data_IF_938759007760
#
_entry.id   IF_938759007760
#
_cell.length_a   1.000
_cell.length_b   1.000
_cell.length_c   1.000
_cell.angle_alpha   90.00
_cell.angle_beta   90.00
_cell.angle_gamma   90.00
#
_symmetry.space_group_name_H-M   'P 1'
#
loop_
_entity.id
_entity.type
_entity.pdbx_description
1 polymer ?
#
# COMPACT_ATOMS: atom_id res chain seq x y z
N UNK A 1 47.93 45.74 -40.81
CA UNK A 1 47.59 46.78 -40.72
C UNK A 1 46.25 47.18 -41.26
N UNK A 2 45.01 47.94 -41.33
CA UNK A 2 43.82 48.05 -41.49
C UNK A 2 42.90 47.43 -41.46
N UNK A 3 41.88 47.50 -40.37
CA UNK A 3 40.62 46.40 -40.67
C UNK A 3 39.57 48.02 -40.68
N UNK A 4 38.59 47.51 -41.44
CA UNK A 4 37.14 48.34 -41.82
C UNK A 4 36.24 48.43 -40.44
N UNK A 5 36.00 49.60 -40.33
CA UNK A 5 34.69 49.42 -39.13
C UNK A 5 33.18 49.53 -40.08
N UNK A 6 32.43 49.09 -39.12
CA UNK A 6 31.32 49.12 -39.29
C UNK A 6 30.34 49.84 -38.60
N UNK A 7 30.02 50.92 -38.44
CA UNK A 7 28.80 51.95 -38.16
C UNK A 7 27.66 51.75 -39.19
N UNK A 8 26.62 51.38 -39.14
CA UNK A 8 25.46 51.68 -39.64
C UNK A 8 24.47 50.36 -40.90
N UNK A 9 23.92 49.48 -39.71
CA UNK A 9 22.84 49.17 -40.28
C UNK A 9 21.78 49.43 -38.89
N UNK A 10 20.85 50.48 -39.37
CA UNK A 10 19.91 50.26 -38.37
C UNK A 10 18.31 50.96 -39.48
N UNK A 11 17.69 50.25 -39.47
CA UNK A 11 16.60 51.10 -40.30
C UNK A 11 16.41 50.10 -41.55
N UNK A 12 15.56 48.70 -41.25
CA UNK A 12 14.74 48.07 -42.04
C UNK A 12 14.40 46.55 -41.93
N UNK A 13 12.77 46.77 -40.97
CA UNK A 13 11.81 45.52 -40.58
C UNK A 13 11.45 45.93 -39.57
N UNK A 14 10.26 46.53 -39.46
CA UNK A 14 9.04 46.89 -38.62
C UNK A 14 7.92 47.08 -39.72
N UNK A 15 7.32 45.60 -40.64
CA UNK A 15 6.20 45.80 -41.38
C UNK A 15 6.19 44.13 -41.47
N UNK A 16 5.08 43.55 -41.25
CA UNK A 16 4.66 42.14 -41.64
C UNK A 16 4.37 41.60 -40.22
N UNK A 17 3.79 42.27 -39.29
CA UNK A 17 3.44 41.45 -37.78
C UNK A 17 1.80 42.38 -37.66
N UNK A 18 0.86 41.55 -38.82
CA UNK A 18 -0.29 42.27 -38.89
C UNK A 18 -0.98 40.72 -39.99
N UNK A 19 -1.03 39.77 -39.66
CA UNK A 19 -1.80 39.49 -40.39
C UNK A 19 -2.01 37.95 -39.99
N UNK A 20 -2.13 37.53 -38.82
CA UNK A 20 -2.61 35.71 -38.16
C UNK A 20 -3.23 36.30 -37.25
N UNK A 21 -4.34 36.60 -37.57
CA UNK A 21 -5.51 36.83 -36.20
C UNK A 21 -6.84 35.86 -36.75
N UNK A 22 -7.44 35.02 -36.28
CA UNK A 22 -8.52 34.36 -36.31
C UNK A 22 -8.95 33.07 -37.68
N UNK A 23 -8.48 31.51 -37.55
CA UNK A 23 -9.33 30.48 -37.47
C UNK A 23 -9.61 29.66 -36.12
N UNK A 24 -10.81 30.49 -36.24
CA UNK A 24 -11.31 29.57 -35.15
C UNK A 24 -12.37 28.69 -35.43
N UNK A 25 -11.82 27.33 -35.22
CA UNK A 25 -12.62 26.04 -35.58
C UNK A 25 -13.48 25.74 -34.81
N UNK A 26 -14.55 26.29 -34.86
CA UNK A 26 -15.74 25.56 -33.85
C UNK A 26 -16.43 24.46 -34.28
N UNK A 27 -15.51 23.06 -33.21
CA UNK A 27 -15.78 22.00 -32.91
C UNK A 27 -17.04 21.52 -32.37
N UNK A 28 -18.24 21.10 -33.24
CA UNK A 28 -19.91 21.15 -33.07
C UNK A 28 -19.35 19.90 -31.68
N UNK A 29 -20.27 19.57 -30.77
CA UNK A 29 -20.45 17.97 -30.31
C UNK A 29 -21.07 17.48 -31.08
N UNK A 30 -20.58 16.42 -31.63
CA UNK A 30 -21.51 15.47 -32.52
C UNK A 30 -22.40 14.49 -31.11
N UNK A 31 -23.76 14.81 -31.03
CA UNK A 31 -24.38 13.54 -30.58
C UNK A 31 -24.09 12.90 -30.81
N UNK A 32 -23.16 11.68 -29.92
CA UNK A 32 -23.61 9.98 -29.72
C UNK A 32 -24.75 9.74 -29.41
N UNK A 33 -25.47 9.15 -30.23
CA UNK A 33 -26.79 8.86 -30.11
C UNK A 33 -26.84 6.74 -29.42
N UNK A 34 -27.14 6.51 -28.41
CA UNK A 34 -27.44 5.24 -28.62
C UNK A 34 -26.41 4.16 -28.62
N UNK A 35 -25.76 4.12 -27.45
CA UNK A 35 -25.02 2.71 -27.32
C UNK A 35 -26.02 1.61 -26.16
N UNK A 36 -27.14 1.48 -26.60
CA UNK A 36 -27.59 0.97 -25.87
C UNK A 36 -28.00 -0.65 -26.91
N UNK A 37 -26.99 -1.65 -27.03
CA UNK A 37 -27.39 -3.09 -28.18
C UNK A 37 -25.88 -3.19 -27.59
N UNK A 38 -25.30 -3.65 -26.62
CA UNK A 38 -24.10 -4.66 -26.79
C UNK A 38 -24.27 -4.78 -25.21
N UNK A 39 -25.29 -5.32 -24.65
CA UNK A 39 -25.17 -5.99 -23.56
C UNK A 39 -25.72 -7.76 -23.97
N UNK A 40 -25.76 -8.36 -24.78
CA UNK A 40 -26.19 -9.84 -24.69
C UNK A 40 -26.00 -10.94 -25.55
N UNK A 41 -24.65 -11.24 -25.71
CA UNK A 41 -24.11 -11.98 -26.34
C UNK A 41 -22.40 -12.02 -25.60
N UNK A 42 -22.35 -11.78 -24.19
CA UNK A 42 -21.15 -12.19 -23.71
C UNK A 42 -22.05 -13.57 -22.45
N UNK A 43 -23.06 -13.26 -22.19
CA UNK A 43 -23.86 -14.17 -21.41
C UNK A 43 -23.36 -15.76 -22.08
N UNK A 44 -23.71 -16.11 -22.89
CA UNK A 44 -23.75 -17.20 -23.96
C UNK A 44 -22.68 -18.48 -24.07
N UNK A 45 -20.91 -17.68 -23.84
CA UNK A 45 -19.98 -17.88 -23.71
C UNK A 45 -19.47 -19.04 -22.50
N UNK A 46 -20.06 -18.42 -21.70
CA UNK A 46 -19.72 -18.78 -19.81
C UNK A 46 -20.52 -19.94 -19.56
N UNK A 47 -22.04 -20.15 -20.63
CA UNK A 47 -22.55 -21.56 -20.22
C UNK A 47 -22.03 -22.69 -20.75
N UNK A 48 -21.50 -22.62 -21.60
CA UNK A 48 -20.71 -23.79 -22.42
C UNK A 48 -19.77 -24.58 -21.71
N UNK A 49 -19.06 -23.59 -21.05
CA UNK A 49 -17.71 -23.85 -20.76
C UNK A 49 -17.74 -24.47 -19.73
N UNK A 50 -18.86 -24.10 -18.48
CA UNK A 50 -19.81 -24.62 -17.25
C UNK A 50 -19.85 -26.28 -17.31
N UNK A 51 -20.27 -26.42 -18.51
CA UNK A 51 -21.01 -27.69 -18.71
C UNK A 51 -19.99 -28.63 -19.07
N UNK A 52 -18.85 -28.49 -19.72
CA UNK A 52 -17.71 -29.93 -20.18
C UNK A 52 -16.85 -30.05 -18.90
N UNK A 53 -16.73 -28.94 -17.98
CA UNK A 53 -16.09 -29.74 -16.43
C UNK A 53 -16.86 -30.24 -15.52
N UNK A 54 -17.65 -30.26 -15.60
CA UNK A 54 -18.82 -31.32 -14.85
C UNK A 54 -18.41 -32.79 -15.34
N UNK A 55 -18.24 -32.84 -16.42
CA UNK A 55 -18.16 -34.31 -17.53
C UNK A 55 -16.80 -35.06 -17.14
N UNK A 56 -15.88 -33.98 -16.91
CA UNK A 56 -14.42 -34.77 -16.49
C UNK A 56 -14.26 -34.88 -15.18
N UNK A 57 -14.91 -34.45 -14.10
CA UNK A 57 -14.61 -34.85 -12.77
C UNK A 57 -15.53 -35.90 -12.30
N UNK A 58 -16.83 -36.40 -12.99
CA UNK A 58 -17.58 -37.41 -12.59
C UNK A 58 -17.30 -38.62 -12.81
N UNK A 59 -15.63 -38.69 -13.77
CA UNK A 59 -15.36 -39.87 -14.27
C UNK A 59 -13.90 -40.65 -12.79
N UNK A 60 -13.80 -39.98 -12.35
CA UNK A 60 -12.61 -40.62 -11.49
C UNK A 60 -13.11 -40.98 -10.09
N UNK A 61 -14.27 -41.20 -9.68
CA UNK A 61 -14.90 -41.78 -8.45
C UNK A 61 -15.19 -43.10 -8.15
N UNK A 62 -14.45 -44.08 -8.63
CA UNK A 62 -14.99 -45.62 -8.47
C UNK A 62 -13.42 -46.58 -7.78
N UNK A 63 -13.48 -46.57 -6.66
CA UNK A 63 -12.35 -47.54 -6.11
C UNK A 63 -11.26 -46.16 -5.45
N UNK A 64 -10.95 -46.05 -4.16
CA UNK A 64 -11.13 -46.93 -3.18
C UNK A 64 -10.39 -46.75 -2.17
N UNK A 65 -10.92 -46.74 -1.01
CA UNK A 65 -10.28 -46.61 0.66
C UNK A 65 -9.43 -45.32 0.78
N UNK A 66 -10.01 -44.86 2.09
CA UNK A 66 -9.33 -44.52 3.23
C UNK A 66 -8.35 -44.30 3.12
N UNK A 67 -7.81 -42.77 3.60
CA UNK A 67 -7.69 -42.20 5.13
C UNK A 67 -7.47 -40.96 5.07
N UNK A 68 -8.63 -39.96 5.93
CA UNK A 68 -8.46 -38.57 5.76
C UNK A 68 -7.81 -38.65 7.38
N UNK A 69 -6.97 -36.97 7.55
CA UNK A 69 -6.92 -36.67 8.44
C UNK A 69 -7.44 -34.54 8.13
N UNK A 70 -8.35 -34.56 9.19
CA UNK A 70 -8.71 -33.45 9.23
C UNK A 70 -8.33 -31.92 9.13
N UNK A 71 -8.22 -31.32 8.26
CA UNK A 71 -7.59 -29.76 8.22
C UNK A 71 -8.66 -28.87 9.22
N UNK A 72 -7.45 -28.84 10.30
CA UNK A 72 -7.61 -27.73 11.74
C UNK A 72 -6.82 -26.10 11.26
N UNK A 73 -7.52 -25.31 11.01
CA UNK A 73 -7.00 -24.07 11.18
C UNK A 73 -6.32 -23.68 13.00
N UNK A 74 -5.60 -23.46 13.08
CA UNK A 74 -4.66 -22.35 13.72
C UNK A 74 -3.70 -21.58 14.10
N UNK A 75 -3.95 -20.49 14.40
CA UNK A 75 -2.88 -19.31 14.49
C UNK A 75 -1.82 -19.97 15.46
N UNK A 76 -0.58 -19.13 15.32
CA UNK A 76 0.46 -19.50 15.89
C UNK A 76 0.50 -18.59 17.01
N UNK A 77 0.93 -19.90 18.49
CA UNK A 77 0.54 -19.47 19.58
C UNK A 77 2.08 -19.42 19.76
N UNK A 78 2.37 -18.00 20.20
CA UNK A 78 3.69 -17.75 20.76
C UNK A 78 3.48 -18.17 22.42
N UNK A 79 4.80 -19.38 22.62
CA UNK A 79 5.32 -19.54 23.71
C UNK A 79 5.96 -19.14 24.47
N UNK A 80 5.70 -17.76 24.85
CA UNK A 80 6.94 -17.14 26.41
C UNK A 80 7.27 -18.07 27.20
N UNK A 81 8.48 -18.27 27.44
CA UNK A 81 8.68 -19.01 29.15
C UNK A 81 9.05 -18.42 29.75
N UNK A 82 8.33 -18.32 30.86
CA UNK A 82 8.13 -17.47 32.12
C UNK A 82 8.85 -18.56 33.03
N UNK A 83 10.11 -18.39 33.19
CA UNK A 83 11.03 -18.60 34.11
C UNK A 83 10.24 -17.59 35.48
N UNK A 84 9.81 -18.83 36.53
CA UNK A 84 9.33 -18.36 37.98
C UNK A 84 9.85 -19.02 38.91
N UNK A 85 11.23 -18.87 39.68
CA UNK A 85 11.59 -19.65 40.55
C UNK A 85 10.54 -19.52 42.00
N UNK A 86 10.40 -20.62 42.55
CA UNK A 86 9.69 -20.70 43.94
C UNK A 86 10.69 -21.16 44.44
N UNK A 87 10.88 -20.02 45.30
CA UNK A 87 11.41 -20.41 46.89
C UNK A 87 10.67 -20.71 47.35
N UNK A 88 10.49 -22.80 48.43
CA UNK A 88 10.18 -22.84 50.11
C UNK A 88 11.14 -22.96 50.61
N UNK A 89 11.25 -22.51 52.01
CA UNK A 89 12.24 -22.87 52.57
C UNK A 89 11.45 -23.69 54.12
N UNK A 90 12.07 -24.58 54.96
CA UNK A 90 11.58 -25.12 56.01
C UNK A 90 11.10 -26.53 55.87
N UNK A 91 10.99 -27.64 56.17
CA UNK A 91 11.86 -27.77 58.04
C UNK A 91 12.56 -28.89 57.95
N UNK A 92 13.66 -29.38 58.99
CA UNK A 92 13.92 -30.19 60.17
C UNK A 92 13.55 -31.75 59.83
N UNK A 93 15.06 -32.23 59.76
CA UNK A 93 15.10 -33.63 60.00
C UNK A 93 14.41 -34.50 61.05
N UNK A 94 13.99 -35.48 61.14
CA UNK A 94 13.90 -36.27 62.36
C UNK A 94 14.02 -37.64 61.52
N UNK A 95 15.15 -39.06 61.13
CA UNK A 95 15.07 -40.31 61.49
C UNK A 95 14.31 -41.32 61.39
N UNK A 96 14.39 -41.84 59.78
CA UNK A 96 14.01 -43.44 60.03
C UNK A 96 14.53 -44.16 59.12
N UNK A 97 16.06 -45.51 59.39
CA UNK A 97 16.13 -46.49 58.77
C UNK A 97 15.79 -46.72 57.32
N UNK A 98 17.31 -47.14 56.61
CA UNK A 98 17.40 -47.36 55.31
C UNK A 98 16.86 -48.59 55.06
N UNK A 99 16.02 -48.89 54.13
CA UNK A 99 16.03 -50.00 52.66
C UNK A 99 14.95 -49.31 51.66
N UNK A 100 15.19 -48.68 51.17
CA UNK A 100 14.36 -47.95 49.75
C UNK A 100 14.51 -47.23 48.96
N UNK A 101 16.12 -47.05 49.17
CA UNK A 101 16.49 -45.77 48.11
C UNK A 101 16.61 -46.89 46.30
N UNK A 102 16.79 -47.93 46.21
CA UNK A 102 17.07 -48.66 44.87
C UNK A 102 15.89 -48.75 43.81
N UNK A 103 15.05 -48.48 44.68
CA UNK A 103 13.49 -48.91 43.34
C UNK A 103 12.78 -47.11 43.21
N UNK A 104 13.02 -46.16 44.17
CA UNK A 104 12.93 -44.77 43.39
C UNK A 104 13.75 -44.17 42.58
N UNK A 105 15.01 -44.58 42.83
CA UNK A 105 15.83 -43.91 41.66
C UNK A 105 15.71 -44.76 40.61
N UNK A 106 15.50 -46.36 40.47
CA UNK A 106 15.58 -47.18 39.20
C UNK A 106 13.98 -45.92 38.67
N UNK A 107 12.96 -46.08 39.09
CA UNK A 107 11.83 -45.40 38.78
C UNK A 107 12.01 -43.50 38.22
N UNK A 108 12.57 -42.78 39.15
CA UNK A 108 12.97 -41.91 38.08
C UNK A 108 13.89 -41.98 37.07
N UNK A 109 15.12 -43.07 37.16
CA UNK A 109 16.09 -43.19 35.62
C UNK A 109 14.91 -43.90 34.83
N UNK A 110 14.05 -44.92 34.82
CA UNK A 110 13.14 -45.13 33.76
C UNK A 110 12.35 -43.72 33.35
N UNK A 111 11.91 -42.55 33.85
CA UNK A 111 11.24 -41.68 33.63
C UNK A 111 11.94 -40.55 32.70
N UNK A 112 13.24 -40.50 32.71
CA UNK A 112 14.14 -39.96 32.47
C UNK A 112 14.18 -40.16 31.05
N UNK A 113 14.49 -41.81 31.24
CA UNK A 113 14.99 -42.73 29.60
C UNK A 113 13.69 -42.53 28.57
N UNK A 114 12.50 -42.48 29.15
CA UNK A 114 11.18 -42.38 28.57
C UNK A 114 10.76 -41.13 28.28
N UNK A 115 11.30 -40.06 28.89
CA UNK A 115 11.45 -38.56 28.64
C UNK A 115 12.22 -38.26 27.61
N UNK A 116 13.57 -38.97 27.51
CA UNK A 116 14.27 -39.17 25.95
C UNK A 116 14.06 -39.66 24.89
N UNK A 117 12.99 -40.59 25.64
CA UNK A 117 12.73 -41.20 24.32
C UNK A 117 11.78 -40.85 23.36
N UNK A 118 10.71 -39.55 23.99
CA UNK A 118 10.07 -39.39 23.66
C UNK A 118 10.05 -37.60 23.36
N UNK A 119 11.28 -37.03 23.29
CA UNK A 119 11.99 -35.81 22.86
C UNK A 119 12.97 -36.48 21.66
N UNK A 120 13.19 -37.28 21.49
CA UNK A 120 13.63 -37.94 20.46
C UNK A 120 13.05 -38.13 18.97
N UNK A 121 11.74 -38.56 19.49
CA UNK A 121 10.70 -39.21 19.24
C UNK A 121 10.06 -37.80 17.99
N UNK A 122 9.74 -36.70 19.46
CA UNK A 122 9.37 -35.34 18.79
C UNK A 122 10.02 -34.54 18.04
N UNK A 123 11.81 -34.85 17.92
CA UNK A 123 12.60 -34.14 17.37
C UNK A 123 12.66 -34.63 15.60
N UNK A 124 12.49 -35.90 16.05
CA UNK A 124 11.97 -36.74 14.42
C UNK A 124 11.00 -36.30 13.54
N UNK A 125 9.93 -36.65 14.63
CA UNK A 125 8.63 -35.93 13.63
C UNK A 125 9.11 -34.33 13.68
N UNK A 126 9.52 -33.18 14.25
CA UNK A 126 9.32 -32.28 13.74
C UNK A 126 10.59 -32.12 12.50
N UNK A 127 11.40 -32.78 12.36
CA UNK A 127 12.26 -32.61 10.77
C UNK A 127 11.37 -33.23 10.13
N UNK A 128 10.69 -34.48 10.18
CA UNK A 128 9.93 -34.62 9.28
C UNK A 128 8.80 -34.23 8.47
N UNK A 129 8.31 -33.30 9.32
CA UNK A 129 7.42 -32.31 9.33
C UNK A 129 7.99 -31.04 8.20
N UNK A 130 8.97 -30.87 8.97
CA UNK A 130 9.88 -29.61 8.35
C UNK A 130 10.28 -30.21 6.71
N UNK A 131 10.89 -31.13 6.83
CA UNK A 131 10.95 -31.79 5.42
C UNK A 131 9.47 -31.75 4.50
N UNK A 132 8.62 -32.50 5.08
CA UNK A 132 7.54 -32.50 3.97
C UNK A 132 7.01 -31.27 3.81
N UNK A 133 6.82 -30.53 4.92
CA UNK A 133 6.57 -29.03 4.19
C UNK A 133 7.28 -28.14 3.19
N UNK A 134 8.67 -28.42 3.05
CA UNK A 134 9.65 -27.53 2.30
C UNK A 134 9.19 -28.54 1.03
N UNK A 135 9.47 -29.86 0.87
CA UNK A 135 8.55 -30.60 -0.65
C UNK A 135 7.33 -29.56 -0.89
N UNK A 136 6.81 -30.09 0.04
CA UNK A 136 5.14 -29.43 -0.13
C UNK A 136 5.04 -27.80 -1.01
N UNK A 137 6.14 -26.76 -0.67
CA UNK A 137 6.52 -25.29 -1.06
C UNK A 137 6.69 -25.35 -2.52
N UNK A 138 7.80 -26.63 -2.53
CA UNK A 138 8.63 -26.84 -3.77
C UNK A 138 7.51 -27.61 -4.51
N UNK A 139 6.36 -28.36 -4.43
CA UNK A 139 6.17 -28.96 -4.93
C UNK A 139 4.69 -27.54 -5.63
N UNK A 140 4.73 -26.81 -4.71
CA UNK A 140 3.93 -25.88 -5.16
C UNK A 140 4.42 -25.41 -5.86
N UNK A 141 5.70 -24.68 -5.47
CA UNK A 141 6.02 -24.02 -6.86
C UNK A 141 6.23 -24.59 -8.43
N UNK A 142 6.52 -25.37 -8.23
CA UNK A 142 6.85 -26.34 -9.60
C UNK A 142 5.16 -26.27 -10.37
N UNK A 143 4.12 -26.86 -9.74
CA UNK A 143 2.61 -26.58 -10.20
C UNK A 143 2.09 -24.80 -10.34
N UNK A 144 2.48 -24.28 -9.78
CA UNK A 144 2.49 -22.82 -10.22
C UNK A 144 3.59 -22.44 -11.58
N UNK A 145 4.51 -22.86 -11.57
CA UNK A 145 5.34 -22.36 -12.60
C UNK A 145 4.59 -23.34 -14.10
N UNK A 146 4.41 -24.70 -14.02
CA UNK A 146 3.89 -25.10 -14.84
C UNK A 146 2.28 -24.69 -15.13
N UNK A 147 1.73 -24.28 -14.51
CA UNK A 147 0.34 -23.56 -14.59
C UNK A 147 0.62 -22.53 -15.33
N UNK A 148 1.44 -21.34 -14.75
CA UNK A 148 1.81 -19.80 -15.60
C UNK A 148 2.46 -21.17 -17.00
N UNK A 149 3.21 -21.51 -17.62
CA UNK A 149 3.83 -21.96 -18.84
C UNK A 149 2.30 -22.42 -19.49
N UNK A 150 1.31 -23.24 -19.13
CA UNK A 150 0.34 -24.05 -19.57
C UNK A 150 -0.81 -22.73 -20.17
N UNK A 151 -1.14 -21.73 -19.22
CA UNK A 151 -1.73 -20.82 -19.84
C UNK A 151 -1.04 -19.85 -20.38
N UNK A 152 0.73 -19.56 -20.94
CA UNK A 152 1.26 -18.43 -21.81
C UNK A 152 1.20 -19.83 -23.05
N UNK A 153 1.04 -20.64 -23.05
CA UNK A 153 1.30 -21.05 -24.44
C UNK A 153 -0.32 -21.67 -24.83
N UNK A 154 -1.23 -21.41 -23.95
CA UNK A 154 -2.77 -21.87 -24.50
C UNK A 154 -2.89 -20.41 -25.00
N UNK A 155 -2.67 -19.28 -24.43
CA UNK A 155 -3.18 -17.97 -25.23
C UNK A 155 -2.00 -18.30 -26.44
N UNK A 156 -0.87 -18.45 -26.34
CA UNK A 156 0.15 -18.06 -27.46
C UNK A 156 -1.12 -18.67 -29.10
N UNK A 157 -1.38 -20.18 -28.56
CA UNK A 157 -1.87 -21.18 -29.73
C UNK A 157 -2.85 -20.30 -30.08
N UNK A 158 -4.05 -19.75 -29.02
CA UNK A 158 -5.24 -19.30 -29.51
C UNK A 158 -5.34 -17.68 -30.28
N UNK A 159 -4.24 -16.88 -29.59
CA UNK A 159 -3.90 -15.66 -30.64
C UNK A 159 -3.46 -16.26 -32.18
N UNK A 160 -2.69 -17.52 -31.77
CA UNK A 160 -2.08 -17.38 -33.51
C UNK A 160 -3.13 -17.81 -34.22
N UNK A 161 -4.17 -18.70 -34.03
CA UNK A 161 -5.69 -19.11 -34.73
C UNK A 161 -6.52 -18.02 -34.85
N UNK A 162 -6.38 -16.97 -33.87
CA UNK A 162 -7.35 -15.81 -33.94
C UNK A 162 -7.41 -14.87 -35.16
N UNK A 163 -8.36 -14.28 -35.28
CA UNK A 163 -8.27 -13.49 -36.47
C UNK A 163 -7.42 -12.05 -36.04
N UNK A 164 -7.05 -11.35 -37.29
CA UNK A 164 -6.61 -10.38 -37.53
C UNK A 164 -6.69 -8.91 -36.57
N UNK A 165 -8.34 -8.98 -36.23
CA UNK A 165 -8.62 -8.08 -35.25
C UNK A 165 -8.44 -8.51 -33.95
N UNK A 166 -8.75 -9.23 -33.45
CA UNK A 166 -8.91 -10.08 -32.53
C UNK A 166 -7.57 -10.14 -31.73
N UNK A 167 -6.47 -9.83 -32.81
CA UNK A 167 -5.14 -10.10 -32.32
C UNK A 167 -4.45 -8.32 -32.06
N UNK A 168 -5.42 -7.10 -32.88
CA UNK A 168 -5.00 -6.29 -32.47
C UNK A 168 -5.48 -5.81 -31.16
N UNK A 169 -6.66 -5.96 -30.66
CA UNK A 169 -7.61 -5.27 -29.91
C UNK A 169 -6.55 -6.11 -28.67
N UNK A 170 -6.63 -7.36 -28.51
CA UNK A 170 -5.67 -7.95 -27.76
C UNK A 170 -4.70 -7.39 -27.03
N UNK A 171 -3.83 -6.88 -27.80
CA UNK A 171 -2.41 -5.95 -27.92
C UNK A 171 -2.60 -4.48 -27.55
N UNK A 172 -3.77 -3.88 -27.57
CA UNK A 172 -4.00 -2.44 -27.44
C UNK A 172 -4.61 -2.64 -25.94
N UNK A 173 -5.29 -3.80 -25.67
CA UNK A 173 -6.12 -3.91 -24.12
C UNK A 173 -4.35 -4.32 -23.37
N UNK A 174 -3.21 -5.10 -23.84
CA UNK A 174 -2.22 -5.42 -23.25
C UNK A 174 -1.51 -4.18 -22.85
N UNK A 175 -1.13 -3.00 -23.96
CA UNK A 175 -1.08 -1.83 -23.77
C UNK A 175 -1.27 -1.23 -22.50
N UNK A 176 -3.06 -0.95 -23.05
CA UNK A 176 -4.07 -0.41 -21.82
C UNK A 176 -3.90 -0.78 -20.67
N UNK A 177 -3.59 -1.77 -20.23
CA UNK A 177 -3.34 -2.87 -18.90
C UNK A 177 -1.73 -2.10 -18.51
N UNK A 178 -0.95 -2.27 -19.71
CA UNK A 178 0.75 -2.04 -19.28
C UNK A 178 0.38 -0.65 -18.35
N UNK A 179 0.04 0.10 -19.19
CA UNK A 179 0.00 1.51 -18.79
C UNK A 179 -0.86 1.87 -17.64
N UNK A 180 -2.38 1.55 -17.47
CA UNK A 180 -2.66 1.39 -16.07
C UNK A 180 -1.72 0.92 -14.71
N UNK A 181 -1.47 -0.03 -14.90
CA UNK A 181 -0.49 -0.61 -14.00
C UNK A 181 0.18 0.23 -13.28
N UNK A 182 1.31 1.20 -14.35
CA UNK A 182 2.10 2.19 -14.15
C UNK A 182 1.54 2.53 -14.00
N UNK A 183 0.68 3.62 -14.19
CA UNK A 183 -0.06 4.72 -13.40
C UNK A 183 -0.80 4.61 -11.85
N UNK A 184 -0.94 3.27 -11.54
CA UNK A 184 -1.30 2.67 -10.20
C UNK A 184 -0.14 2.70 -9.29
N UNK A 185 1.14 2.21 -9.78
CA UNK A 185 2.16 2.79 -9.47
C UNK A 185 2.95 3.63 -8.99
N UNK A 186 2.70 4.62 -9.96
CA UNK A 186 2.99 6.08 -9.78
C UNK A 186 1.84 6.55 -8.72
N UNK A 187 0.37 6.20 -8.50
CA UNK A 187 -0.54 7.02 -7.83
C UNK A 187 -0.70 5.98 -6.23
N UNK A 188 0.18 5.20 -6.25
CA UNK A 188 0.72 4.34 -4.79
C UNK A 188 1.22 5.52 -3.91
N UNK A 189 0.11 5.66 -2.79
CA UNK A 189 0.86 7.09 -1.81
C UNK A 189 2.17 6.17 -1.12
N UNK A 190 3.06 7.50 -0.76
CA UNK A 190 4.34 6.56 -0.41
C UNK A 190 4.39 7.42 0.74
N UNK A 191 4.77 6.66 1.92
CA UNK A 191 4.68 6.80 3.21
C UNK A 191 5.73 7.26 3.38
N UNK A 192 5.88 8.34 4.67
CA UNK A 192 7.21 9.02 4.97
C UNK A 192 7.87 8.05 6.31
N UNK A 193 9.03 7.49 6.53
CA UNK A 193 9.40 6.89 7.80
C UNK A 193 10.19 7.84 8.53
N UNK A 194 11.57 8.36 7.83
CA UNK A 194 12.50 9.82 8.35
C UNK A 194 12.54 10.82 7.59
N UNK A 195 12.85 11.58 7.72
CA UNK A 195 13.18 12.78 7.08
C UNK A 195 14.76 13.57 7.57
N UNK A 196 15.36 13.78 6.91
CA UNK A 196 16.77 14.50 7.78
C UNK A 196 17.32 15.82 6.40
N UNK A 197 17.81 17.03 6.57
CA UNK A 197 18.86 17.36 6.15
C UNK A 197 20.32 16.84 6.01
N UNK A 198 21.22 16.84 4.88
CA UNK A 198 21.97 16.33 4.65
C UNK A 198 23.31 17.08 4.79
N UNK A 199 23.43 18.25 3.28
CA UNK A 199 23.81 18.84 2.69
C UNK A 199 23.25 20.42 2.53
N UNK A 200 23.82 20.89 2.39
CA UNK A 200 23.91 22.97 1.86
C UNK A 200 24.62 23.26 0.47
N UNK A 201 23.92 24.24 -0.10
CA UNK A 201 24.57 24.77 -1.13
C UNK A 201 23.93 26.01 -1.87
N UNK A 202 24.71 27.02 -2.30
CA UNK A 202 24.06 27.99 -2.87
C UNK A 202 24.34 27.90 -4.13
N UNK A 203 23.18 28.57 -4.79
CA UNK A 203 22.84 28.27 -5.96
C UNK A 203 22.84 29.92 -6.52
N UNK A 204 23.13 30.45 -7.69
CA UNK A 204 22.74 32.01 -8.40
C UNK A 204 21.63 32.11 -9.18
N UNK A 205 20.52 32.60 -9.19
CA UNK A 205 19.42 32.55 -10.27
C UNK A 205 19.45 34.61 -10.23
N UNK A 206 19.15 34.67 -11.73
CA UNK A 206 18.84 36.12 -12.09
C UNK A 206 19.80 37.39 -11.08
N UNK A 207 21.33 36.76 -11.25
CA UNK A 207 21.73 38.14 -10.32
C UNK A 207 21.68 37.32 -8.84
N UNK A 208 20.63 36.65 -8.41
CA UNK A 208 20.46 36.58 -6.76
C UNK A 208 20.99 35.27 -6.28
N UNK A 209 22.01 34.96 -5.07
CA UNK A 209 22.12 34.15 -4.47
C UNK A 209 21.41 33.20 -3.51
N UNK A 210 20.46 32.41 -3.42
CA UNK A 210 20.02 31.49 -2.66
C UNK A 210 20.70 30.28 -2.08
N UNK A 211 20.49 30.06 -0.98
CA UNK A 211 20.56 28.43 0.05
C UNK A 211 19.44 27.53 -0.54
N UNK A 212 20.05 26.45 -1.04
CA UNK A 212 19.16 25.05 -0.97
C UNK A 212 20.19 23.98 -0.34
N UNK A 213 18.75 23.32 0.36
CA UNK A 213 19.16 22.48 1.27
C UNK A 213 18.47 20.87 0.65
N UNK A 214 19.85 19.94 1.01
CA UNK A 214 19.75 18.54 0.74
C UNK A 214 18.69 17.76 1.61
N UNK A 215 17.82 17.50 1.44
CA UNK A 215 16.64 16.51 2.04
C UNK A 215 16.86 15.46 1.58
N UNK A 216 17.02 14.12 2.73
CA UNK A 216 16.72 13.03 2.78
C UNK A 216 15.55 12.51 3.13
N UNK A 217 14.77 11.49 2.42
CA UNK A 217 13.76 11.17 2.98
C UNK A 217 13.87 9.71 2.64
N UNK A 218 13.61 9.07 4.08
CA UNK A 218 13.18 7.24 4.17
C UNK A 218 11.86 7.01 4.17
N UNK A 219 11.28 6.14 3.14
CA UNK A 219 10.46 5.73 2.52
C UNK A 219 9.86 4.51 2.43
N UNK A 220 8.56 3.80 2.90
CA UNK A 220 8.29 2.44 2.47
C UNK A 220 8.11 1.49 1.37
N UNK A 221 7.94 2.35 0.38
CA UNK A 221 8.02 1.87 -0.95
C UNK A 221 8.79 2.18 -2.11
N UNK A 222 9.83 3.14 -2.03
CA UNK A 222 10.40 3.78 -2.58
C UNK A 222 12.23 4.12 -2.22
N UNK A 223 12.23 3.23 -0.85
CA UNK A 223 13.24 3.81 -0.36
C UNK A 223 14.31 4.84 0.02
N UNK A 224 15.28 5.48 -0.07
CA UNK A 224 15.65 6.28 -0.04
C UNK A 224 15.39 7.47 -0.92
N UNK A 225 14.65 8.78 -0.91
CA UNK A 225 14.42 9.95 -2.15
C UNK A 225 15.71 10.70 -1.41
N UNK A 226 16.11 11.59 -2.29
CA UNK A 226 17.02 12.85 -2.28
C UNK A 226 16.72 13.90 -2.78
N UNK A 227 16.40 15.18 -2.33
CA UNK A 227 15.93 16.22 -3.48
C UNK A 227 16.44 17.77 -2.74
N UNK A 228 16.46 18.70 -3.54
CA UNK A 228 16.74 19.58 -3.05
C UNK A 228 15.85 21.33 -2.96
N UNK A 229 15.50 21.58 -1.55
CA UNK A 229 14.51 22.47 -0.73
C UNK A 229 15.30 23.61 -0.73
N UNK A 230 14.33 25.09 -0.54
CA UNK A 230 15.06 25.73 -0.11
C UNK A 230 14.11 26.05 1.30
N UNK A 231 15.31 27.19 2.14
CA UNK A 231 14.51 27.46 3.73
C UNK A 231 12.98 27.79 4.20
N UNK A 232 12.40 28.62 2.98
CA UNK A 232 11.05 28.79 2.98
C UNK A 232 10.24 27.91 2.93
N UNK A 233 10.15 26.32 2.05
CA UNK A 233 9.79 25.75 2.55
C UNK A 233 9.33 24.74 3.28
N UNK A 234 10.63 25.11 4.24
CA UNK A 234 10.07 24.38 5.73
C UNK A 234 9.56 25.50 7.04
N UNK A 235 9.69 26.58 6.52
CA UNK A 235 9.11 27.53 7.30
C UNK A 235 7.47 28.38 6.98
N UNK A 236 6.82 27.18 6.16
CA UNK A 236 5.76 27.22 5.10
C UNK A 236 5.08 25.71 6.28
N UNK A 237 6.03 24.88 5.62
CA UNK A 237 5.54 23.75 6.81
C UNK A 237 5.46 23.54 8.23
N UNK A 238 6.62 24.28 8.57
CA UNK A 238 5.92 24.67 10.04
C UNK A 238 4.89 26.13 10.72
N UNK A 239 5.03 26.60 9.63
CA UNK A 239 3.42 27.60 9.54
C UNK A 239 2.18 26.89 9.35
N UNK A 240 2.30 25.59 8.54
CA UNK A 240 0.87 25.07 8.33
C UNK A 240 0.69 24.17 9.42
N UNK A 241 1.61 23.48 10.24
CA UNK A 241 1.19 22.83 11.34
C UNK A 241 1.44 23.32 12.32
N UNK A 242 1.91 24.63 12.75
CA UNK A 242 1.49 25.30 14.11
C UNK A 242 -0.30 25.74 13.73
N UNK A 243 -0.36 26.26 12.61
CA UNK A 243 -2.13 26.90 12.35
C UNK A 243 -3.04 25.60 12.34
N UNK A 244 -2.65 24.41 12.21
CA UNK A 244 -3.55 23.36 12.01
C UNK A 244 -3.49 22.13 13.48
N UNK A 245 -2.63 23.10 14.30
CA UNK A 245 -2.34 22.14 15.81
C UNK A 245 -2.17 23.07 16.64
N UNK A 246 -2.86 23.99 17.25
CA UNK A 246 -2.76 24.83 18.20
C UNK A 246 -2.18 24.73 19.29
N UNK A 247 -2.68 23.28 20.15
CA UNK A 247 -2.57 22.57 21.07
C UNK A 247 -1.11 22.71 21.59
N UNK A 248 -0.56 22.02 20.48
CA UNK A 248 0.75 21.17 20.29
C UNK A 248 1.75 22.51 19.57
N UNK A 249 1.46 23.43 19.32
CA UNK A 249 2.29 24.57 18.59
C UNK A 249 3.96 24.40 19.49
N UNK A 250 3.50 24.81 21.12
CA UNK A 250 4.65 24.86 21.65
C UNK A 250 5.73 23.87 21.37
N UNK A 251 5.34 22.41 20.75
CA UNK A 251 6.41 21.65 20.54
C UNK A 251 6.84 21.67 19.49
N UNK A 252 6.93 22.41 18.70
CA UNK A 252 7.32 22.91 17.24
C UNK A 252 8.53 23.67 17.37
N UNK A 253 9.36 23.09 17.35
CA UNK A 253 10.71 24.10 16.80
C UNK A 253 10.71 24.88 16.75
N UNK A 254 11.22 26.40 16.96
CA UNK A 254 10.97 28.12 16.39
C UNK A 254 12.18 27.93 15.28
N UNK A 255 11.90 27.93 13.50
CA UNK A 255 12.53 28.61 12.89
C UNK A 255 12.59 29.56 12.27
N UNK A 256 14.23 30.19 12.40
CA UNK A 256 14.04 31.62 12.02
C UNK A 256 13.64 32.43 11.07
N UNK A 257 13.20 33.12 10.79
CA UNK A 257 12.16 33.47 9.82
C UNK A 257 13.44 34.71 9.06
N UNK A 258 14.34 34.97 9.44
CA UNK A 258 15.61 35.94 8.72
C UNK A 258 15.69 35.17 7.36
N UNK A 259 15.67 35.93 6.29
CA UNK A 259 16.44 35.70 4.95
C UNK A 259 18.02 35.93 5.00
N UNK A 260 18.41 35.08 4.87
CA UNK A 260 20.34 34.98 4.42
C UNK A 260 20.43 36.14 3.15
N UNK A 261 20.65 37.45 3.75
CA UNK A 261 20.66 38.59 2.56
C UNK A 261 22.23 38.91 2.22
N UNK A 262 23.19 38.41 1.40
CA UNK A 262 24.33 38.75 0.69
C UNK A 262 25.23 38.37 1.09
N UNK A 263 25.26 37.40 2.65
CA UNK A 263 26.40 36.99 3.49
C UNK A 263 25.82 35.21 3.62
N UNK A 264 26.45 34.30 2.87
CA UNK A 264 26.24 32.89 3.24
C UNK A 264 27.31 32.67 3.37
N UNK A 265 27.94 32.08 5.10
CA UNK A 265 28.89 31.82 5.91
C UNK A 265 28.48 30.23 5.82
N UNK A 266 29.56 29.58 5.58
CA UNK A 266 29.14 28.16 6.11
C UNK A 266 29.19 27.72 7.75
N UNK A 267 28.92 28.63 8.44
CA UNK A 267 28.82 28.96 10.04
C UNK A 267 27.32 29.14 10.05
N UNK A 268 26.58 29.44 9.34
CA UNK A 268 25.27 30.15 9.11
C UNK A 268 24.15 28.89 8.28
N UNK A 269 25.03 28.59 7.39
CA UNK A 269 24.23 27.23 6.74
C UNK A 269 24.07 26.07 7.58
N UNK A 270 25.23 25.74 8.33
CA UNK A 270 25.56 24.91 9.33
C UNK A 270 24.28 24.55 10.49
N UNK A 271 24.18 25.85 10.93
CA UNK A 271 23.45 26.34 12.54
C UNK A 271 21.94 26.27 11.46
N UNK A 272 21.75 26.71 10.52
CA UNK A 272 20.49 26.33 10.31
C UNK A 272 20.09 24.72 9.44
N UNK A 273 21.17 23.79 9.33
CA UNK A 273 20.67 22.52 9.05
C UNK A 273 20.40 21.93 10.44
N UNK A 274 21.15 22.01 11.26
CA UNK A 274 21.04 21.58 12.74
C UNK A 274 19.81 21.96 13.02
N UNK A 275 19.13 22.93 13.46
CA UNK A 275 17.49 23.84 13.40
C UNK A 275 16.90 23.06 12.39
N UNK A 276 16.67 22.87 11.25
CA UNK A 276 16.07 22.01 10.19
C UNK A 276 15.87 20.98 9.99
N UNK A 277 16.97 19.72 10.94
CA UNK A 277 17.11 18.45 11.65
C UNK A 277 16.42 18.68 13.27
N UNK A 278 16.21 19.16 13.68
CA UNK A 278 15.67 19.69 15.05
C UNK A 278 14.02 19.41 14.85
N UNK A 279 13.68 20.24 14.10
CA UNK A 279 12.64 20.68 13.62
C UNK A 279 11.56 19.22 12.76
N UNK A 280 12.55 18.65 11.96
CA UNK A 280 12.23 17.42 11.02
C UNK A 280 11.71 16.50 12.42
N UNK A 281 13.10 15.99 13.03
CA UNK A 281 13.10 15.37 14.09
C UNK A 281 11.30 15.24 14.76
N UNK A 282 11.18 16.19 15.38
CA UNK A 282 9.93 16.02 16.19
C UNK A 282 8.94 16.21 15.45
N UNK A 283 9.12 16.57 14.11
CA UNK A 283 7.75 16.75 13.02
C UNK A 283 6.91 15.30 12.63
N UNK A 284 8.50 14.52 12.43
CA UNK A 284 8.40 13.41 11.98
C UNK A 284 8.15 12.06 13.10
N UNK A 285 8.37 12.36 14.00
CA UNK A 285 8.53 11.27 15.24
C UNK A 285 6.80 11.57 15.77
N UNK A 286 6.50 12.75 16.44
CA UNK A 286 5.05 13.00 16.88
C UNK A 286 4.28 12.86 15.97
N UNK A 287 3.15 11.91 16.23
CA UNK A 287 1.96 10.80 15.73
C UNK A 287 1.04 11.78 14.70
N UNK A 288 1.14 12.74 15.60
CA UNK A 288 -0.45 14.06 15.90
C UNK A 288 -0.29 14.98 14.45
N UNK A 289 1.18 14.77 14.39
CA UNK A 289 1.19 16.25 12.60
C UNK A 289 1.00 15.56 11.42
N UNK A 290 0.17 15.54 10.44
CA UNK A 290 -0.04 15.21 9.40
C UNK A 290 0.21 16.40 8.25
N UNK A 291 1.20 15.61 7.35
CA UNK A 291 2.23 16.60 6.05
C UNK A 291 2.56 15.41 5.18
N UNK A 292 2.81 16.36 4.15
CA UNK A 292 3.31 15.80 2.82
C UNK A 292 4.16 16.76 2.40
N UNK A 293 5.05 16.25 1.62
CA UNK A 293 6.09 17.14 0.68
C UNK A 293 6.19 16.62 -0.78
N UNK A 294 5.90 17.41 -1.58
CA UNK A 294 5.88 17.18 -2.98
C UNK A 294 7.49 17.13 -3.57
N UNK A 295 7.97 15.55 -4.02
CA UNK A 295 8.84 15.43 -4.74
C UNK A 295 9.58 16.13 -5.98
N UNK A 296 8.48 15.80 -6.73
CA UNK A 296 8.07 15.98 -8.32
C UNK A 296 6.56 16.28 -8.71
N UNK A 297 6.62 16.06 -10.11
CA UNK A 297 5.65 16.57 -10.41
C UNK A 297 4.07 15.32 -10.20
N UNK A 298 4.54 14.07 -10.22
CA UNK A 298 3.92 13.12 -9.88
C UNK A 298 4.50 12.12 -8.46
N UNK A 299 4.84 12.53 -7.83
CA UNK A 299 5.80 12.42 -6.85
C UNK A 299 5.17 13.35 -5.46
N UNK A 300 4.59 12.31 -4.51
CA UNK A 300 4.46 13.41 -3.13
C UNK A 300 4.71 11.92 -2.08
N UNK A 301 5.27 12.92 -1.02
CA UNK A 301 5.40 11.90 0.50
C UNK A 301 4.85 12.07 1.39
N UNK A 302 4.06 11.12 2.18
CA UNK A 302 3.25 11.75 3.34
C UNK A 302 3.33 11.14 4.45
N UNK A 303 3.22 12.17 5.26
CA UNK A 303 2.96 11.84 6.77
C UNK A 303 1.81 11.56 7.20
N UNK A 304 1.17 10.37 7.69
CA UNK A 304 -0.06 10.17 8.34
C UNK A 304 -0.35 10.16 9.63
N UNK A 305 -1.16 10.72 10.26
CA UNK A 305 -1.34 10.16 11.86
C UNK A 305 -1.41 9.03 12.24
N UNK A 306 -0.59 8.30 13.18
CA UNK A 306 -0.43 7.44 13.61
C UNK A 306 -1.78 6.27 13.98
N UNK A 307 -3.04 6.86 14.12
CA UNK A 307 -4.28 5.99 14.04
C UNK A 307 -4.49 5.35 12.89
N UNK A 308 -4.14 5.11 11.44
CA UNK A 308 -4.57 4.90 10.50
C UNK A 308 -3.18 4.01 9.71
N UNK A 309 -1.73 3.88 10.52
CA UNK A 309 -0.65 2.97 10.24
C UNK A 309 -0.95 1.47 10.43
N UNK A 310 -1.90 1.34 10.96
CA UNK A 310 -2.04 -0.51 11.20
C UNK A 310 -3.81 -1.19 11.06
N UNK A 311 -3.80 -1.70 10.07
CA UNK A 311 -4.51 -2.25 9.33
C UNK A 311 -5.83 -1.39 9.18
N UNK A 312 -6.02 -1.44 7.43
CA UNK A 312 -7.52 -1.06 6.75
C UNK A 312 -7.68 -0.08 6.26
N UNK A 313 -6.91 0.44 5.75
CA UNK A 313 -7.27 1.27 4.48
C UNK A 313 -7.92 0.47 2.62
N UNK A 314 -8.48 -0.55 3.54
CA UNK A 314 -9.80 -1.30 2.05
C UNK A 314 -11.12 -0.85 2.36
N UNK A 315 -11.86 -0.08 3.30
CA UNK A 315 -12.96 0.51 3.14
C UNK A 315 -12.89 1.63 3.05
N UNK A 316 -13.06 2.71 1.79
CA UNK A 316 -14.62 3.10 1.47
C UNK A 316 -14.77 3.15 0.01
N UNK A 317 -14.71 2.22 -0.69
CA UNK A 317 -15.04 2.44 -2.20
C UNK A 317 -15.80 1.67 -2.83
N UNK A 318 -16.61 1.00 -2.67
CA UNK A 318 -18.03 -0.50 -2.68
C UNK A 318 -18.98 0.27 -2.40
N UNK A 319 -19.83 1.22 -2.54
CA UNK A 319 -21.40 1.01 -2.13
C UNK A 319 -21.96 2.39 -2.27
N UNK A 320 -22.22 1.86 -3.84
CA UNK A 320 -23.98 2.25 -4.28
C UNK A 320 -23.84 1.61 -5.67
N UNK A 321 -25.14 0.89 -5.78
CA UNK A 321 -25.21 0.32 -6.88
C UNK A 321 -25.61 -1.21 -7.42
N UNK A 322 -26.05 -1.79 -6.46
CA UNK A 322 -27.02 -2.98 -6.50
C UNK A 322 -28.73 -2.70 -7.02
N UNK A 323 -29.04 -3.12 -7.66
CA UNK A 323 -30.51 -3.22 -7.98
C UNK A 323 -31.21 -4.12 -7.65
N UNK A 324 -31.79 -3.25 -6.66
CA UNK A 324 -33.22 -4.45 -6.34
C UNK A 324 -34.34 -4.65 -6.76
N UNK A 325 -34.37 -5.60 -7.77
CA UNK A 325 -35.93 -6.11 -8.23
C UNK A 325 -35.95 -7.77 -8.22
N UNK A 326 -36.90 -7.91 -7.61
CA UNK A 326 -38.04 -9.08 -7.19
C UNK A 326 -39.06 -8.40 -6.39
N UNK A 327 -40.24 -7.79 -6.84
CA UNK A 327 -41.59 -8.04 -7.56
C UNK A 327 -42.24 -9.46 -6.35
N UNK A 328 -43.43 -8.59 -5.85
CA UNK A 328 -44.57 -8.98 -5.92
C UNK A 328 -45.00 -9.85 -4.98
N UNK A 329 -46.20 -9.59 -3.89
CA UNK A 329 -47.13 -10.37 -3.51
C UNK A 329 -48.20 -9.81 -2.67
N UNK A 330 -49.58 -9.31 -2.61
CA UNK A 330 -50.51 -9.52 -2.96
C UNK A 330 -51.56 -10.22 -1.82
N UNK A 331 -52.43 -9.72 -1.67
CA UNK A 331 -53.57 -9.80 -0.57
C UNK A 331 -53.26 -9.31 0.92
N UNK A 332 -54.72 -7.87 1.07
CA UNK A 332 -55.91 -8.30 1.24
C UNK A 332 -55.97 -6.83 1.89
N UNK A 333 -57.15 -5.98 2.05
CA UNK A 333 -58.76 -5.92 2.14
C UNK A 333 -58.86 -5.28 3.40
N UNK A 334 -59.76 -4.46 3.79
CA UNK A 334 -60.69 -4.08 4.81
C UNK A 334 -60.62 -2.89 5.17
N UNK A 335 -61.39 -2.02 4.75
CA UNK A 335 -61.76 -0.74 4.94
C UNK A 335 -62.77 -0.45 6.24
N UNK A 336 -63.11 -0.05 7.14
CA UNK A 336 -63.97 0.83 8.17
C UNK A 336 -63.43 1.64 9.03
N UNK A 337 -63.57 2.91 9.80
CA UNK A 337 -64.56 3.85 8.95
C UNK A 337 -63.88 4.83 10.16
N UNK A 338 -64.73 6.39 10.11
CA UNK A 338 -64.25 7.69 11.21
C UNK A 338 -65.18 7.64 12.03
N UNK A 339 -64.54 8.75 12.49
CA UNK A 339 -65.19 10.05 13.31
C UNK A 339 -64.43 11.22 14.06
N UNK A 340 -64.60 12.32 14.06
CA UNK A 340 -65.01 13.51 14.70
C UNK A 340 -64.23 13.84 15.73
N UNK A 341 -63.75 15.37 15.98
CA UNK A 341 -63.88 16.65 15.44
C UNK A 341 -63.10 17.46 15.92
N UNK A 342 -62.35 18.77 15.15
CA UNK A 342 -63.25 20.33 15.34
C UNK A 342 -62.57 20.56 16.59
N UNK A 343 -61.74 21.80 16.70
CA UNK A 343 -62.07 23.17 16.49
C UNK A 343 -60.52 24.24 16.51
N UNK A 344 -60.77 25.05 15.67
CA UNK A 344 -59.89 26.89 15.72
C UNK A 344 -58.35 26.70 16.33
N UNK A 345 -57.86 27.50 15.31
CA UNK A 345 -57.91 28.78 14.79
C UNK A 345 -57.16 29.91 16.00
N UNK A 346 -55.95 30.55 15.22
CA UNK A 346 -54.69 31.83 16.49
C UNK A 346 -54.93 33.05 16.75
N UNK A 347 -53.82 33.10 17.14
CA UNK A 347 -53.32 34.84 17.40
C UNK A 347 -51.87 34.53 16.99
#
# INVERSE_FOLDING_TARGET
MITPKPSDIEKKSKKDSSDLKKASYRIKPSRTRSLGYIYKHVSSVSSTLRFDMAKLLSGFARSGSDLSPTFATDSPVSYDFHESSNSRKDSDARGSSGTSSTTSSRRSEQMLADAAAKFSSLQESLYSYKSQYVQAIEEKQRLEEENEFLRQAILTQALENASIDLRREHMQLKQALTSYRSKMEQMKEISLLSAKVVDSRIRTKQGRQYVEYKLQIETDIRGSLVLWHRYSTFLNLAATLKSKNPTIEHQIPELQTQSLTGYFSDRLMLDRVARLNEFLDVVTQADEFQWGIRIDKDTCVYKRRGRDSGLGSVRESISTLSPHLVRDSVYGDGSIRPSIASYAVPM
#
